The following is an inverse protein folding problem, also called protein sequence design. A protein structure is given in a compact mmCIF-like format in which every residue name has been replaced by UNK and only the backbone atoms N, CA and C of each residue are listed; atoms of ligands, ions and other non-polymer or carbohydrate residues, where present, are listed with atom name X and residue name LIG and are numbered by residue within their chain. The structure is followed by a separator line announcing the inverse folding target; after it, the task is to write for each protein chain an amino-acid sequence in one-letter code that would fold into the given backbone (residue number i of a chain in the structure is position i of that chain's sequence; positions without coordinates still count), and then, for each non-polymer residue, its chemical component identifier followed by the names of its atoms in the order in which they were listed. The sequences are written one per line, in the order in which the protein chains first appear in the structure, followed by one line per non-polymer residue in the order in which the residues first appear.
data_IF_016611056563
#
_entry.id   IF_016611056563
#
_cell.length_a   1.000
_cell.length_b   1.000
_cell.length_c   1.000
_cell.angle_alpha   90.00
_cell.angle_beta   90.00
_cell.angle_gamma   90.00
#
_symmetry.space_group_name_H-M   'P 1'
#
loop_
_entity.id
_entity.type
_entity.pdbx_description
1 polymer ?
#
# COMPACT_ATOMS: atom_id res chain seq x y z
N UNK A 1 23.38 -51.27 -45.02
CA UNK A 1 21.91 -50.86 -43.84
C UNK A 1 22.04 -49.59 -43.12
N UNK A 2 22.76 -48.85 -42.88
CA UNK A 2 22.96 -47.73 -42.19
C UNK A 2 22.49 -45.98 -42.06
N UNK A 3 22.20 -46.28 -43.49
CA UNK A 3 21.99 -45.03 -44.03
C UNK A 3 20.76 -44.32 -43.85
N UNK A 4 19.58 -45.42 -44.17
CA UNK A 4 17.92 -45.34 -44.14
C UNK A 4 17.30 -45.02 -42.22
N UNK A 5 17.83 -45.44 -41.45
CA UNK A 5 18.15 -45.50 -39.97
C UNK A 5 17.99 -44.05 -39.46
N UNK A 6 19.27 -43.73 -39.99
CA UNK A 6 19.79 -42.03 -39.19
C UNK A 6 19.10 -41.38 -40.03
N UNK A 7 18.46 -41.11 -41.04
CA UNK A 7 17.09 -40.34 -41.71
C UNK A 7 16.08 -40.54 -40.84
N UNK A 8 15.79 -41.50 -40.60
CA UNK A 8 14.58 -41.84 -39.91
C UNK A 8 14.39 -40.99 -38.47
N UNK A 9 15.62 -40.96 -37.72
CA UNK A 9 15.49 -40.47 -36.41
C UNK A 9 15.71 -39.39 -36.58
N UNK A 10 16.25 -38.94 -37.45
CA UNK A 10 16.60 -37.58 -37.62
C UNK A 10 15.35 -36.75 -37.97
N UNK A 11 14.65 -36.87 -38.75
CA UNK A 11 13.36 -36.46 -39.02
C UNK A 11 12.49 -36.80 -37.52
N UNK A 12 12.72 -37.86 -36.65
CA UNK A 12 11.38 -37.71 -35.48
C UNK A 12 12.23 -36.71 -34.47
N UNK A 13 13.36 -36.56 -34.09
CA UNK A 13 13.87 -35.51 -33.75
C UNK A 13 13.61 -34.17 -34.06
N UNK A 14 13.71 -33.49 -35.08
CA UNK A 14 13.13 -32.50 -36.22
C UNK A 14 12.05 -32.07 -35.75
N UNK A 15 10.90 -33.15 -35.95
CA UNK A 15 9.07 -32.94 -35.30
C UNK A 15 8.88 -32.48 -33.84
N UNK A 16 9.64 -33.47 -33.05
CA UNK A 16 9.87 -33.55 -31.74
C UNK A 16 10.17 -31.99 -30.93
N UNK A 17 10.90 -31.24 -31.85
CA UNK A 17 11.66 -29.63 -31.00
C UNK A 17 10.56 -28.91 -32.00
N UNK A 18 9.74 -29.11 -32.68
CA UNK A 18 8.75 -28.19 -33.09
C UNK A 18 7.05 -28.08 -31.77
N UNK A 19 7.17 -28.97 -30.84
CA UNK A 19 5.98 -28.86 -29.83
C UNK A 19 6.24 -28.14 -28.66
N UNK A 20 7.60 -27.87 -28.39
CA UNK A 20 7.62 -27.25 -27.06
C UNK A 20 7.77 -25.70 -27.42
N UNK A 21 7.63 -24.80 -28.09
CA UNK A 21 7.22 -23.44 -28.34
C UNK A 21 5.80 -23.07 -28.48
N UNK A 22 4.78 -23.69 -27.63
CA UNK A 22 3.85 -23.15 -27.69
C UNK A 22 4.31 -22.10 -26.37
N UNK A 23 4.77 -21.40 -26.51
CA UNK A 23 4.43 -20.05 -25.17
C UNK A 23 3.36 -19.23 -25.41
N UNK A 24 1.97 -19.48 -24.22
CA UNK A 24 0.77 -19.17 -24.02
C UNK A 24 1.53 -17.42 -23.99
N UNK A 25 1.08 -16.34 -25.10
CA UNK A 25 1.05 -15.27 -25.20
C UNK A 25 -0.10 -14.65 -24.20
N UNK A 26 0.02 -14.53 -23.06
CA UNK A 26 -0.87 -13.74 -22.37
C UNK A 26 -0.89 -12.41 -22.70
N UNK A 27 -2.01 -12.01 -23.13
CA UNK A 27 -2.10 -10.78 -23.88
C UNK A 27 -2.20 -9.91 -22.54
N UNK A 28 -0.86 -9.05 -22.17
CA UNK A 28 -1.34 -8.09 -20.97
C UNK A 28 -1.43 -7.27 -21.99
N UNK A 29 -2.76 -6.37 -22.00
CA UNK A 29 -3.63 -5.28 -22.13
C UNK A 29 -2.64 -4.04 -22.16
N UNK A 30 -1.63 -3.56 -22.11
CA UNK A 30 -0.68 -2.74 -21.92
C UNK A 30 -2.03 -1.55 -22.22
N UNK A 31 -2.63 -1.04 -20.83
CA UNK A 31 -2.80 0.26 -20.85
C UNK A 31 -2.15 1.95 -20.73
N UNK A 32 -2.08 2.08 -22.77
CA UNK A 32 -0.56 3.18 -22.47
C UNK A 32 -1.54 4.16 -21.59
N UNK A 33 -0.63 4.50 -20.60
CA UNK A 33 -0.63 5.82 -19.60
C UNK A 33 0.66 6.60 -19.80
N UNK A 34 -0.19 7.38 -20.78
CA UNK A 34 0.94 8.93 -21.45
C UNK A 34 1.50 9.29 -20.00
N UNK A 35 2.64 9.15 -20.19
CA UNK A 35 3.77 9.86 -19.35
C UNK A 35 3.43 11.85 -19.48
N UNK A 36 2.49 11.98 -18.37
CA UNK A 36 2.07 13.53 -17.69
C UNK A 36 2.55 13.44 -15.90
N UNK A 37 3.88 14.22 -16.10
CA UNK A 37 4.38 14.29 -14.99
C UNK A 37 4.18 13.43 -13.40
N UNK A 38 5.47 12.81 -13.11
CA UNK A 38 5.51 11.80 -12.18
C UNK A 38 5.21 12.65 -10.69
N UNK A 39 3.84 12.92 -10.55
CA UNK A 39 3.85 13.27 -9.07
C UNK A 39 4.44 11.80 -8.21
N UNK A 40 5.07 12.11 -7.33
CA UNK A 40 5.43 10.52 -6.60
C UNK A 40 3.89 9.99 -5.78
N UNK A 41 4.30 8.64 -6.83
CA UNK A 41 3.18 7.57 -6.49
C UNK A 41 3.09 7.29 -5.33
N UNK A 42 2.48 7.97 -4.18
CA UNK A 42 2.41 7.66 -2.74
C UNK A 42 1.84 5.78 -2.78
N UNK A 43 1.91 5.19 -2.19
CA UNK A 43 1.06 3.79 -1.89
C UNK A 43 0.30 3.73 -0.93
N UNK A 44 0.24 5.44 -0.13
CA UNK A 44 -0.97 5.08 0.89
C UNK A 44 -1.50 6.33 0.68
N UNK A 45 -3.05 6.17 0.41
CA UNK A 45 -4.10 6.99 -0.06
C UNK A 45 -4.54 7.77 1.77
N UNK A 46 -4.13 9.17 1.55
CA UNK A 46 -4.71 9.57 2.92
C UNK A 46 -6.39 9.61 2.74
N UNK A 47 -6.58 10.02 2.05
CA UNK A 47 -8.44 9.65 1.87
C UNK A 47 -8.88 8.12 2.25
N UNK A 48 -8.43 7.09 1.69
CA UNK A 48 -8.66 6.28 1.37
C UNK A 48 -8.35 5.08 2.53
N UNK A 49 -7.32 5.29 3.18
CA UNK A 49 -6.28 4.86 3.99
C UNK A 49 -6.39 5.28 5.22
N UNK A 50 -6.20 6.42 5.36
CA UNK A 50 -5.25 7.04 6.47
C UNK A 50 -6.53 7.83 7.45
N UNK A 51 -7.26 8.38 6.54
CA UNK A 51 -8.67 9.04 7.30
C UNK A 51 -9.57 8.22 7.91
N UNK A 52 -9.86 7.30 7.06
CA UNK A 52 -10.91 6.06 8.21
C UNK A 52 -10.21 5.47 9.24
N UNK A 53 -9.26 5.44 9.29
CA UNK A 53 -8.18 5.26 10.86
C UNK A 53 -8.71 5.94 11.58
N UNK A 54 -8.36 7.18 11.48
CA UNK A 54 -8.89 8.41 12.23
C UNK A 54 -10.04 8.57 12.54
N UNK A 55 -10.99 8.31 11.61
CA UNK A 55 -13.01 8.51 12.10
C UNK A 55 -13.17 7.31 12.78
N UNK A 56 -12.08 6.11 12.56
CA UNK A 56 -12.80 5.29 13.39
C UNK A 56 -12.85 4.87 14.81
N UNK A 57 -11.12 5.59 14.88
CA UNK A 57 -10.48 5.22 15.85
C UNK A 57 -10.58 6.58 17.26
N UNK A 58 -10.48 7.87 16.69
CA UNK A 58 -10.10 9.63 16.75
C UNK A 58 -11.17 10.16 17.13
N UNK A 59 -12.16 10.15 16.01
CA UNK A 59 -12.94 11.24 15.84
C UNK A 59 -14.43 11.04 16.83
N UNK A 60 -14.71 10.38 17.35
CA UNK A 60 -15.74 9.85 18.43
C UNK A 60 -16.12 11.45 19.38
N UNK A 61 -17.64 11.40 19.42
CA UNK A 61 -17.73 12.99 19.85
C UNK A 61 -17.28 13.14 21.04
N UNK A 62 -17.18 12.60 22.21
CA UNK A 62 -15.93 12.65 23.36
C UNK A 62 -14.35 12.97 22.85
N UNK A 63 -14.12 12.55 21.85
CA UNK A 63 -12.85 12.50 21.36
C UNK A 63 -12.30 13.35 20.41
N UNK A 64 -11.67 13.64 19.67
CA UNK A 64 -10.87 14.42 18.57
C UNK A 64 -12.39 14.91 17.81
N UNK A 65 -13.73 14.04 17.71
CA UNK A 65 -14.51 14.51 16.72
C UNK A 65 -15.25 16.07 17.26
N UNK A 66 -15.56 15.56 18.56
CA UNK A 66 -15.94 16.53 19.61
C UNK A 66 -15.07 18.08 19.97
N UNK A 67 -13.75 17.68 19.06
CA UNK A 67 -12.69 18.99 19.07
C UNK A 67 -12.00 18.71 20.79
N UNK A 68 -12.09 17.32 21.44
CA UNK A 68 -10.97 17.51 22.82
C UNK A 68 -9.62 18.03 22.34
N UNK A 69 -8.91 18.84 23.37
CA UNK A 69 -7.85 19.15 23.60
C UNK A 69 -7.91 20.33 22.79
N UNK A 70 -9.05 20.97 21.73
CA UNK A 70 -9.06 21.75 20.49
C UNK A 70 -8.33 21.26 19.23
N UNK A 71 -8.28 20.18 19.19
CA UNK A 71 -8.08 19.24 17.60
C UNK A 71 -8.80 18.36 17.37
N UNK A 72 -9.44 18.17 16.06
CA UNK A 72 -9.73 17.32 14.95
C UNK A 72 -8.80 16.60 14.07
N UNK A 73 -9.74 15.43 13.55
CA UNK A 73 -9.12 15.10 12.92
C UNK A 73 -9.63 14.27 11.62
N UNK A 74 -10.51 15.27 11.18
CA UNK A 74 -11.66 15.08 10.11
C UNK A 74 -10.83 15.41 8.75
N UNK A 75 -9.75 16.28 8.87
CA UNK A 75 -9.27 16.21 7.67
C UNK A 75 -7.70 16.54 7.49
N UNK A 76 -7.08 16.24 6.64
CA UNK A 76 -6.14 16.49 6.47
C UNK A 76 -4.85 17.09 7.18
N UNK A 77 -5.07 18.76 6.94
CA UNK A 77 -5.23 19.73 7.65
C UNK A 77 -4.93 19.35 9.17
N UNK A 78 -5.86 19.06 9.75
CA UNK A 78 -6.08 18.82 11.01
C UNK A 78 -5.01 17.84 11.32
N UNK A 79 -4.91 16.63 10.75
CA UNK A 79 -3.87 15.60 10.97
C UNK A 79 -2.53 15.95 10.80
N UNK A 80 -2.18 16.90 9.57
CA UNK A 80 -0.78 17.27 9.32
C UNK A 80 -0.22 18.32 10.52
N UNK A 81 -1.07 19.22 11.20
CA UNK A 81 -1.30 20.04 12.16
C UNK A 81 -0.41 19.07 13.71
N UNK A 82 -0.51 17.92 13.64
CA UNK A 82 0.02 17.40 14.57
C UNK A 82 1.62 16.66 14.62
N UNK A 83 2.48 17.56 15.48
CA UNK A 83 4.25 16.51 15.38
C UNK A 83 3.65 15.37 14.96
N UNK A 84 4.73 14.74 13.76
CA UNK A 84 4.49 13.01 13.37
C UNK A 84 4.89 12.55 14.68
N UNK A 85 6.12 12.86 15.76
CA UNK A 85 6.62 12.35 16.64
C UNK A 85 5.52 12.20 17.59
N UNK A 86 5.03 12.97 17.89
CA UNK A 86 3.42 12.97 18.86
C UNK A 86 2.75 12.03 18.53
N UNK A 87 1.99 12.06 17.16
CA UNK A 87 1.01 11.38 16.40
C UNK A 87 1.31 9.84 16.85
N UNK A 88 2.55 9.22 16.02
CA UNK A 88 3.63 8.07 16.37
C UNK A 88 3.45 7.64 18.22
N UNK A 89 4.32 8.24 18.92
CA UNK A 89 4.55 8.00 20.20
C UNK A 89 3.13 7.83 20.25
N UNK A 90 1.73 9.09 20.32
CA UNK A 90 1.04 8.37 21.04
C UNK A 90 -0.05 7.04 20.37
N UNK A 91 -0.06 7.14 19.57
CA UNK A 91 -0.60 5.51 18.51
C UNK A 91 -0.13 3.84 19.31
N UNK A 92 1.51 4.54 19.36
CA UNK A 92 2.38 3.22 19.67
C UNK A 92 2.07 2.59 21.28
N UNK A 93 1.59 3.92 22.34
CA UNK A 93 2.05 3.67 23.58
C UNK A 93 3.46 3.76 23.61
N UNK A 94 3.82 4.66 23.24
CA UNK A 94 4.89 5.17 23.97
C UNK A 94 5.50 5.53 24.65
N UNK A 95 6.85 4.86 25.86
CA UNK A 95 6.43 5.82 27.19
C UNK A 95 7.10 7.03 26.50
N UNK A 96 6.38 8.11 27.80
CA UNK A 96 6.47 9.75 27.55
C UNK A 96 5.61 10.18 26.79
N UNK A 97 5.00 9.93 26.34
CA UNK A 97 3.50 10.24 25.43
C UNK A 97 1.92 9.44 25.82
N UNK A 98 1.30 10.58 25.79
CA UNK A 98 -0.44 9.93 26.20
C UNK A 98 -0.62 9.09 25.23
N UNK A 99 -0.90 7.69 25.94
CA UNK A 99 -1.22 6.49 24.67
C UNK A 99 -2.76 7.23 24.25
N UNK A 100 -3.05 7.05 23.04
CA UNK A 100 -4.18 7.07 22.17
C UNK A 100 -4.68 6.08 21.02
N UNK A 101 -5.67 5.38 21.15
CA UNK A 101 -6.90 6.21 21.54
C UNK A 101 -6.68 6.00 23.30
N UNK A 102 -7.31 7.30 24.10
CA UNK A 102 -7.58 6.78 25.73
C UNK A 102 -8.90 6.12 26.18
N UNK A 103 -8.10 5.42 27.32
CA UNK A 103 -8.37 3.95 27.48
C UNK A 103 -9.12 3.27 26.88
N UNK A 104 -8.33 2.78 25.84
CA UNK A 104 -8.86 1.72 24.88
C UNK A 104 -7.82 1.14 24.40
N UNK A 105 -8.10 -0.16 23.70
CA UNK A 105 -6.85 -0.64 23.56
C UNK A 105 -5.70 0.17 22.41
N UNK A 106 -4.38 -0.21 21.71
CA UNK A 106 -3.63 0.45 20.86
C UNK A 106 -4.42 -0.27 19.56
N UNK A 107 -3.76 0.48 18.39
CA UNK A 107 -4.76 0.50 17.36
C UNK A 107 -4.13 -1.10 16.83
N UNK A 108 -4.55 -1.61 16.00
CA UNK A 108 -3.85 -2.51 15.09
C UNK A 108 -2.69 -2.52 14.61
N UNK A 109 -1.56 -3.21 14.75
CA UNK A 109 -0.22 -2.79 13.95
C UNK A 109 -0.76 -2.88 12.77
N UNK A 110 -1.57 -3.41 12.02
CA UNK A 110 -1.48 -2.97 10.80
C UNK A 110 -2.18 -1.39 10.15
N UNK A 111 -2.82 -1.20 10.81
CA UNK A 111 -3.13 0.14 11.29
C UNK A 111 -2.19 1.74 11.53
N UNK A 112 -0.96 1.22 12.41
CA UNK A 112 0.00 1.80 12.93
C UNK A 112 1.01 1.92 11.32
N UNK A 113 1.04 1.07 10.64
CA UNK A 113 1.95 0.89 9.55
C UNK A 113 1.37 1.35 8.49
N UNK A 114 0.29 1.53 8.14
CA UNK A 114 -0.43 2.38 7.08
C UNK A 114 0.17 3.85 7.64
N UNK A 115 -0.32 4.43 8.90
CA UNK A 115 0.05 6.14 8.93
C UNK A 115 1.33 5.98 9.25
N UNK A 116 2.19 4.81 9.37
CA UNK A 116 3.73 5.28 9.12
C UNK A 116 4.26 5.30 7.62
N UNK A 117 3.66 4.37 7.18
CA UNK A 117 4.03 4.50 5.35
C UNK A 117 3.48 6.21 5.08
N UNK A 118 2.37 6.12 5.53
CA UNK A 118 1.60 7.58 4.70
C UNK A 118 2.37 8.95 5.19
N UNK A 119 3.15 8.42 6.28
CA UNK A 119 3.85 10.18 7.11
C UNK A 119 5.82 9.67 5.88
N UNK A 120 6.15 8.60 5.99
CA UNK A 120 7.00 8.64 5.43
C UNK A 120 6.95 8.92 3.82
N UNK A 121 5.87 8.60 3.58
CA UNK A 121 5.76 9.09 1.58
C UNK A 121 5.63 10.68 1.77
N UNK A 122 5.67 11.78 2.73
CA UNK A 122 5.46 12.66 2.98
C UNK A 122 4.02 13.85 3.16
N UNK A 123 3.20 12.74 3.92
CA UNK A 123 2.22 13.24 4.50
C UNK A 123 0.98 13.37 3.48
N UNK A 124 0.63 12.94 2.30
CA UNK A 124 0.32 13.55 1.21
C UNK A 124 -1.72 13.93 1.14
N UNK A 125 -1.71 14.69 0.84
CA UNK A 125 -3.30 14.84 0.34
C UNK A 125 -3.91 14.15 -0.79
N UNK A 126 -3.58 12.93 -0.64
CA UNK A 126 -4.40 12.22 -1.85
C UNK A 126 -5.36 11.09 -2.02
#
# INVERSE_FOLDING_TARGET
MTNMQYKFNFLIFSLLSILLFSCKKETEESEKKNPTATEPSSTVSFQNSVLPIFNTHCNGSYCHGGGADGKSFGSHSDVVSVATVTLLGAINHTAGFSPMPKSQPKLMQTEIDTITIWINEGRLNN
#
